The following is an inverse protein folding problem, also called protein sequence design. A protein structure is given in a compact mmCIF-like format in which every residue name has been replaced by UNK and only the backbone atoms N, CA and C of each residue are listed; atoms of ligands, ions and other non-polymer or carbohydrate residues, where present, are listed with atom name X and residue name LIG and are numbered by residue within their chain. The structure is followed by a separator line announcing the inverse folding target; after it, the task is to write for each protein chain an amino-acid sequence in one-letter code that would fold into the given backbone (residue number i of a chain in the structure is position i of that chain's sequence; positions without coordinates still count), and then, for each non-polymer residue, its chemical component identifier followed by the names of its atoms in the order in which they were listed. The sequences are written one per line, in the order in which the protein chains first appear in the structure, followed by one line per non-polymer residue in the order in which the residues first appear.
data_IF_841367015868
#
_entry.id   IF_841367015868
#
_cell.length_a   1.000
_cell.length_b   1.000
_cell.length_c   1.000
_cell.angle_alpha   90.00
_cell.angle_beta   90.00
_cell.angle_gamma   90.00
#
_symmetry.space_group_name_H-M   'P 1'
#
loop_
_entity.id
_entity.type
_entity.pdbx_description
1 polymer ?
#
# COMPACT_ATOMS: atom_id res chain seq x y z
N UNK A 1 -26.05 -7.67 -25.76
CA UNK A 1 -25.60 -7.94 -24.10
C UNK A 1 -24.38 -8.57 -24.17
N UNK A 2 -24.45 -9.40 -24.59
CA UNK A 2 -22.56 -9.96 -25.16
C UNK A 2 -21.49 -9.19 -25.73
N UNK A 3 -21.83 -8.34 -26.96
CA UNK A 3 -21.00 -7.69 -27.71
C UNK A 3 -20.38 -7.19 -26.46
N UNK A 4 -21.09 -6.07 -25.44
CA UNK A 4 -21.04 -5.31 -24.57
C UNK A 4 -20.32 -5.54 -23.51
N UNK A 5 -20.24 -7.25 -23.34
CA UNK A 5 -19.61 -7.67 -22.43
C UNK A 5 -18.63 -7.86 -22.94
N UNK A 6 -17.92 -8.49 -24.60
CA UNK A 6 -16.65 -8.82 -25.31
C UNK A 6 -15.96 -6.94 -25.06
N UNK A 7 -16.65 -5.89 -25.68
CA UNK A 7 -15.84 -4.92 -25.30
C UNK A 7 -15.25 -4.86 -24.24
N UNK A 8 -15.58 -4.74 -23.24
CA UNK A 8 -15.54 -4.78 -21.95
C UNK A 8 -14.31 -5.84 -21.06
N UNK A 9 -14.39 -6.59 -21.53
CA UNK A 9 -13.33 -8.00 -21.46
C UNK A 9 -12.33 -7.46 -22.50
N UNK A 10 -12.41 -6.88 -23.73
CA UNK A 10 -10.89 -6.51 -24.47
C UNK A 10 -10.32 -4.99 -24.01
N UNK A 11 -10.63 -4.27 -23.19
CA UNK A 11 -10.28 -3.06 -22.89
C UNK A 11 -10.06 -3.63 -20.96
N UNK A 12 -10.31 -4.51 -20.54
CA UNK A 12 -9.54 -5.01 -19.33
C UNK A 12 -8.23 -5.77 -19.44
N UNK A 13 -8.53 -6.38 -21.04
CA UNK A 13 -6.88 -7.13 -20.97
C UNK A 13 -6.01 -6.32 -21.82
N UNK A 14 -6.29 -4.96 -22.31
CA UNK A 14 -5.57 -4.00 -22.73
C UNK A 14 -5.34 -3.12 -21.49
N UNK A 15 -6.05 -2.79 -20.45
CA UNK A 15 -5.51 -2.30 -19.18
C UNK A 15 -4.72 -3.11 -18.16
N UNK A 16 -4.56 -4.01 -18.26
CA UNK A 16 -3.93 -5.44 -17.81
C UNK A 16 -2.30 -5.30 -18.70
N UNK A 17 -2.54 -5.87 -20.12
CA UNK A 17 -1.78 -5.50 -21.42
C UNK A 17 -0.49 -3.81 -20.50
N UNK A 18 -1.07 -3.21 -20.54
CA UNK A 18 -0.47 -2.03 -20.51
C UNK A 18 0.00 -1.25 -18.90
N UNK A 19 -0.07 -2.44 -17.93
CA UNK A 19 0.67 -2.52 -16.63
C UNK A 19 2.24 -2.31 -16.79
N UNK A 20 2.61 -2.63 -17.77
CA UNK A 20 4.78 -3.18 -18.20
C UNK A 20 4.98 -4.08 -16.95
N UNK A 21 5.91 -3.42 -16.12
CA UNK A 21 6.18 -4.32 -15.15
C UNK A 21 5.68 -3.87 -13.79
N UNK A 22 5.10 -2.99 -13.82
CA UNK A 22 4.36 -2.76 -12.35
C UNK A 22 2.77 -3.55 -12.27
N UNK A 23 2.62 -4.27 -10.91
CA UNK A 23 2.02 -5.17 -10.11
C UNK A 23 0.48 -4.51 -10.10
N UNK A 24 -0.59 -4.12 -10.19
CA UNK A 24 -1.45 -3.57 -10.43
C UNK A 24 -2.72 -4.49 -10.22
N UNK A 25 -3.70 -4.19 -9.40
CA UNK A 25 -5.02 -4.81 -9.35
C UNK A 25 -6.15 -3.96 -10.38
N UNK A 26 -6.69 -4.36 -11.23
CA UNK A 26 -7.77 -3.60 -12.26
C UNK A 26 -9.25 -4.76 -12.30
N UNK A 27 -9.91 -3.98 -12.00
CA UNK A 27 -11.66 -5.08 -12.17
C UNK A 27 -12.14 -4.16 -12.64
N UNK A 28 -13.48 -4.39 -13.78
CA UNK A 28 -14.61 -3.63 -14.33
C UNK A 28 -15.78 -4.04 -12.85
N UNK A 29 -15.97 -4.68 -11.97
CA UNK A 29 -16.89 -5.01 -10.78
C UNK A 29 -16.63 -4.70 -9.82
N UNK A 30 -15.56 -3.84 -9.54
CA UNK A 30 -15.06 -3.22 -7.81
C UNK A 30 -14.37 -4.87 -7.00
N UNK A 31 -15.41 -4.63 -5.50
CA UNK A 31 -14.87 -5.85 -5.16
C UNK A 31 -15.22 -7.44 -5.96
N UNK A 32 -16.46 -7.25 -6.50
CA UNK A 32 -17.01 -8.43 -7.11
C UNK A 32 -15.81 -9.64 -7.51
N UNK A 33 -14.97 -8.46 -8.71
CA UNK A 33 -14.09 -8.71 -9.55
C UNK A 33 -12.82 -9.04 -9.37
N UNK A 34 -12.46 -8.52 -7.57
CA UNK A 34 -11.47 -9.15 -6.92
C UNK A 34 -11.27 -10.57 -6.69
N UNK A 35 -12.53 -10.97 -6.08
CA UNK A 35 -12.30 -12.87 -5.67
C UNK A 35 -11.91 -13.71 -7.01
N UNK A 36 -12.32 -12.67 -8.32
CA UNK A 36 -12.44 -13.39 -9.30
C UNK A 36 -10.73 -13.39 -9.67
N UNK A 37 -10.14 -12.13 -9.56
CA UNK A 37 -8.83 -12.42 -9.78
C UNK A 37 -8.05 -13.07 -8.73
N UNK A 38 -8.19 -12.93 -7.61
CA UNK A 38 -7.63 -13.63 -6.61
C UNK A 38 -7.45 -15.48 -7.04
N UNK A 39 -8.40 -15.95 -7.58
CA UNK A 39 -8.61 -17.31 -8.00
C UNK A 39 -8.15 -17.51 -9.52
N UNK A 40 -8.22 -16.31 -10.20
CA UNK A 40 -7.49 -16.60 -11.43
C UNK A 40 -5.93 -15.89 -11.59
N UNK A 41 -5.48 -15.78 -9.81
CA UNK A 41 -4.08 -15.51 -10.42
C UNK A 41 -3.15 -16.23 -10.81
N UNK A 42 -2.12 -15.42 -11.97
CA UNK A 42 -1.21 -16.98 -12.54
C UNK A 42 0.01 -16.41 -11.86
N UNK A 43 0.41 -15.02 -10.93
CA UNK A 43 2.25 -14.67 -10.42
C UNK A 43 1.97 -16.01 -9.23
N UNK A 44 0.83 -16.04 -8.61
CA UNK A 44 0.72 -16.93 -7.18
C UNK A 44 -0.71 -17.24 -6.91
N UNK A 45 -0.42 -18.72 -7.64
CA UNK A 45 -1.50 -19.74 -8.07
C UNK A 45 -2.06 -20.05 -6.43
N UNK A 46 -3.37 -19.80 -6.52
CA UNK A 46 -4.21 -20.17 -4.99
C UNK A 46 -3.54 -19.62 -3.95
N UNK A 47 -2.48 -18.53 -3.89
CA UNK A 47 -2.16 -17.55 -2.86
C UNK A 47 -1.23 -18.56 -1.19
N UNK A 48 -0.79 -19.59 -1.83
CA UNK A 48 -0.41 -20.49 -0.45
C UNK A 48 0.50 -19.90 0.26
N UNK A 49 1.14 -19.14 0.03
CA UNK A 49 2.29 -18.17 0.67
C UNK A 49 1.82 -16.99 1.67
N UNK A 50 0.62 -17.15 1.17
CA UNK A 50 -0.09 -15.35 1.14
C UNK A 50 -0.74 -15.51 2.87
N UNK A 51 -0.28 -16.00 3.88
CA UNK A 51 -1.05 -16.02 5.51
C UNK A 51 -1.54 -15.02 6.19
N UNK A 52 -2.76 -15.07 6.33
CA UNK A 52 -3.49 -14.49 6.84
C UNK A 52 -2.98 -13.79 8.13
N UNK A 53 -3.82 -12.83 8.40
CA UNK A 53 -3.14 -12.00 9.48
C UNK A 53 -3.27 -12.55 11.04
N UNK A 54 -4.45 -13.25 10.97
CA UNK A 54 -4.67 -13.90 11.95
C UNK A 54 -4.11 -14.98 12.54
N UNK A 55 -3.59 -15.75 11.34
CA UNK A 55 -3.15 -17.12 11.60
C UNK A 55 -1.09 -17.01 11.37
N UNK A 56 -1.03 -15.62 11.09
CA UNK A 56 0.56 -15.81 11.30
C UNK A 56 1.12 -15.97 13.23
N UNK A 57 2.33 -16.09 13.14
CA UNK A 57 2.82 -17.16 13.78
C UNK A 57 4.09 -17.26 13.94
N UNK A 58 4.48 -17.43 15.18
CA UNK A 58 6.04 -17.63 14.65
C UNK A 58 6.62 -18.92 14.09
N UNK A 59 5.95 -20.03 13.82
CA UNK A 59 6.14 -21.07 12.42
C UNK A 59 6.23 -20.49 11.32
N UNK A 60 5.69 -19.71 11.01
CA UNK A 60 6.16 -18.85 9.81
C UNK A 60 7.14 -18.12 9.67
N UNK A 61 7.70 -17.62 10.75
CA UNK A 61 9.23 -17.09 10.57
C UNK A 61 10.43 -18.11 10.20
N UNK A 62 11.74 -17.79 9.93
CA UNK A 62 12.43 -18.15 9.98
C UNK A 62 13.87 -18.41 11.00
N UNK A 63 14.54 -19.36 10.89
CA UNK A 63 15.89 -19.01 11.62
C UNK A 63 15.35 -18.02 13.15
N UNK A 64 16.54 -17.00 13.96
CA UNK A 64 16.37 -16.41 14.34
C UNK A 64 15.48 -15.81 14.47
N UNK A 65 14.73 -15.74 13.61
CA UNK A 65 13.50 -14.57 13.86
C UNK A 65 12.04 -15.27 14.29
N UNK A 66 12.23 -16.74 14.56
CA UNK A 66 10.78 -17.65 15.34
C UNK A 66 11.03 -17.07 16.67
N UNK A 67 10.54 -15.29 16.86
CA UNK A 67 10.43 -14.73 17.70
C UNK A 67 9.07 -14.02 18.31
N UNK A 68 8.19 -13.96 19.36
CA UNK A 68 6.87 -13.32 19.63
C UNK A 68 6.83 -12.11 19.61
N UNK A 69 8.07 -11.07 19.79
CA UNK A 69 8.75 -9.96 19.58
C UNK A 69 8.31 -9.68 17.44
N UNK A 70 8.97 -10.41 16.91
CA UNK A 70 8.51 -10.57 15.31
C UNK A 70 7.39 -10.62 14.99
N UNK A 71 6.57 -11.67 15.26
CA UNK A 71 4.92 -11.92 15.30
C UNK A 71 4.42 -10.46 15.81
N UNK A 72 4.59 -10.00 17.13
CA UNK A 72 3.84 -8.79 17.25
C UNK A 72 4.26 -7.42 16.37
N UNK A 73 5.17 -7.39 16.28
CA UNK A 73 6.06 -6.82 15.36
C UNK A 73 4.98 -6.65 13.83
N UNK A 74 5.00 -7.82 13.09
CA UNK A 74 4.49 -7.78 12.08
C UNK A 74 2.66 -7.80 12.02
N UNK A 75 2.21 -7.87 12.97
CA UNK A 75 0.75 -7.87 13.19
C UNK A 75 0.32 -6.57 13.38
N UNK A 76 1.47 -5.52 14.25
CA UNK A 76 1.42 -3.80 14.19
C UNK A 76 0.98 -3.53 12.89
N UNK A 77 2.72 -4.29 11.54
CA UNK A 77 2.48 -3.39 10.64
C UNK A 77 0.93 -3.87 9.93
N UNK A 78 0.40 -4.55 9.95
CA UNK A 78 -0.72 -4.94 9.65
C UNK A 78 -1.79 -3.99 9.89
N UNK A 79 -1.87 -3.63 11.37
CA UNK A 79 -2.90 -2.69 11.81
C UNK A 79 -2.90 -1.01 11.07
N UNK A 80 -1.25 -0.74 10.47
CA UNK A 80 -1.04 0.45 9.60
C UNK A 80 -1.01 0.24 8.17
N UNK A 81 -1.17 -1.12 7.79
CA UNK A 81 -1.56 -1.20 6.48
C UNK A 81 -3.28 -0.83 6.03
N UNK A 82 -2.98 -0.61 4.58
CA UNK A 82 -4.37 0.19 4.48
C UNK A 82 -4.76 -0.46 2.99
N UNK A 83 -6.09 -0.47 2.49
CA UNK A 83 -6.70 -0.85 1.55
C UNK A 83 -6.82 0.52 1.03
N UNK A 84 -6.26 0.68 -0.70
CA UNK A 84 -6.31 1.59 -1.67
C UNK A 84 -7.81 1.00 -2.71
N UNK A 85 -8.25 1.86 -2.78
CA UNK A 85 -9.80 1.56 -3.49
C UNK A 85 -9.79 2.71 -4.14
N UNK A 86 -8.95 2.72 -5.70
CA UNK A 86 -9.24 3.75 -6.74
C UNK A 86 -9.91 3.74 -7.39
N UNK A 87 -10.89 4.66 -8.10
CA UNK A 87 -12.12 4.29 -9.16
C UNK A 87 -11.67 4.85 -10.73
N UNK A 88 -10.61 6.60 -10.54
CA UNK A 88 -10.34 7.14 -11.49
C UNK A 88 -8.79 7.45 -12.33
N UNK A 89 -8.58 7.41 -13.20
CA UNK A 89 -7.16 7.53 -13.91
C UNK A 89 -6.94 8.76 -14.33
N UNK A 90 -5.75 9.45 -13.74
CA UNK A 90 -5.42 10.87 -14.10
C UNK A 90 -5.30 11.39 -15.73
N UNK A 91 -6.24 12.14 -15.84
CA UNK A 91 -5.46 12.73 -17.57
C UNK A 91 -3.94 13.11 -17.55
N UNK A 92 -3.30 13.56 -16.50
CA UNK A 92 -2.10 13.87 -16.38
C UNK A 92 -0.99 12.83 -16.12
N UNK A 93 -1.30 11.51 -16.27
CA UNK A 93 -0.44 9.97 -16.11
C UNK A 93 0.35 10.14 -17.57
N UNK A 94 2.14 10.34 -17.18
CA UNK A 94 2.77 10.27 -18.29
C UNK A 94 2.61 9.40 -19.21
N UNK A 95 3.39 9.35 -20.74
CA UNK A 95 3.42 8.89 -21.52
C UNK A 95 4.34 7.67 -21.28
N UNK A 96 5.56 7.98 -20.36
CA UNK A 96 6.68 6.69 -20.57
C UNK A 96 6.64 6.69 -18.74
N UNK A 97 7.77 5.86 -18.30
CA UNK A 97 8.24 6.12 -16.65
C UNK A 97 10.04 7.10 -17.40
N UNK A 98 10.56 6.80 -16.10
CA UNK A 98 11.33 7.75 -16.46
C UNK A 98 12.73 6.36 -17.19
N UNK A 99 12.45 5.51 -16.78
CA UNK A 99 13.22 4.38 -17.67
C UNK A 99 13.26 4.19 -18.72
N UNK A 100 11.74 4.69 -19.49
CA UNK A 100 11.68 4.67 -21.23
C UNK A 100 10.96 3.49 -21.26
N UNK A 101 10.00 3.03 -20.01
CA UNK A 101 9.00 2.19 -20.14
C UNK A 101 7.65 3.05 -20.56
N UNK A 102 6.64 2.01 -21.20
CA UNK A 102 4.99 2.61 -21.17
C UNK A 102 4.52 3.13 -19.75
N UNK A 103 4.35 3.99 -19.55
CA UNK A 103 3.17 4.61 -18.00
C UNK A 103 2.19 3.73 -18.07
N UNK A 104 2.00 3.20 -16.79
CA UNK A 104 0.73 2.19 -16.21
C UNK A 104 -0.11 2.56 -16.07
N UNK A 105 -1.48 2.11 -16.99
CA UNK A 105 -2.50 2.59 -17.36
C UNK A 105 -2.63 4.43 -18.21
N UNK A 106 -1.66 4.23 -18.94
CA UNK A 106 -1.68 5.75 -19.86
C UNK A 106 -2.76 5.79 -20.50
N UNK A 107 -3.28 4.71 -21.23
CA UNK A 107 -4.41 4.02 -22.06
C UNK A 107 -5.69 4.48 -21.79
N UNK A 108 -5.59 4.58 -20.34
CA UNK A 108 -6.85 4.99 -19.71
C UNK A 108 -7.38 5.94 -19.04
N UNK A 109 -6.30 6.63 -19.45
CA UNK A 109 -6.34 8.38 -19.15
C UNK A 109 -8.25 8.96 -18.84
N UNK A 110 -8.60 9.76 -18.16
CA UNK A 110 -9.53 10.53 -18.12
C UNK A 110 -10.91 9.28 -17.80
N UNK A 111 -10.53 7.99 -17.58
CA UNK A 111 -11.51 6.94 -17.36
C UNK A 111 -11.41 6.55 -16.20
N UNK A 112 -12.74 5.52 -15.88
CA UNK A 112 -13.38 5.32 -14.36
C UNK A 112 -13.27 3.42 -14.74
N UNK A 113 -12.43 3.01 -13.98
CA UNK A 113 -11.94 1.78 -13.48
C UNK A 113 -11.41 1.70 -12.06
N UNK A 114 -12.08 0.84 -11.44
CA UNK A 114 -11.57 0.59 -10.23
C UNK A 114 -10.87 -0.33 -10.58
N UNK A 115 -9.92 0.02 -9.19
CA UNK A 115 -7.99 -0.72 -9.37
C UNK A 115 -8.52 -0.28 -7.90
N UNK A 116 -7.65 -1.64 -7.13
CA UNK A 116 -7.11 -1.87 -5.71
C UNK A 116 -5.47 -2.11 -5.63
N UNK A 117 -5.27 -1.09 -4.42
CA UNK A 117 -3.41 -1.18 -3.99
C UNK A 117 -3.36 -1.36 -2.51
N UNK A 118 -2.07 -1.42 -1.95
CA UNK A 118 -1.89 -1.36 -1.05
C UNK A 118 -0.93 -0.21 -0.13
N UNK A 119 -1.26 0.42 0.70
CA UNK A 119 -0.39 1.78 1.24
C UNK A 119 -0.98 1.38 2.80
N UNK A 120 0.61 2.38 3.39
CA UNK A 120 0.30 1.89 4.85
C UNK A 120 0.27 3.21 5.22
N UNK A 121 -0.21 3.95 6.62
CA UNK A 121 0.04 5.06 7.40
C UNK A 121 1.43 5.70 7.70
N UNK A 122 2.09 6.06 7.45
CA UNK A 122 3.62 6.51 8.03
C UNK A 122 3.31 7.64 8.54
N UNK A 123 2.47 8.17 9.10
CA UNK A 123 2.22 9.83 10.08
C UNK A 123 0.82 9.60 10.51
N UNK A 124 0.70 9.41 11.57
CA UNK A 124 -0.73 10.01 12.55
C UNK A 124 -0.25 11.29 13.21
N UNK A 125 -1.03 12.06 12.98
CA UNK A 125 -1.33 13.60 13.57
C UNK A 125 -0.97 13.37 14.77
N UNK A 126 -0.48 14.25 15.98
CA UNK A 126 -0.36 14.36 17.56
C UNK A 126 -1.82 14.63 17.94
N UNK A 127 -2.82 15.71 17.79
CA UNK A 127 -3.94 15.88 18.32
C UNK A 127 -4.94 15.34 17.00
N UNK A 128 -6.20 15.42 17.43
CA UNK A 128 -7.52 15.63 16.60
C UNK A 128 -7.79 16.85 16.68
N UNK A 129 -8.14 17.68 15.53
CA UNK A 129 -8.40 19.35 15.33
C UNK A 129 -9.64 19.82 15.64
N UNK A 130 -9.79 20.52 16.30
CA UNK A 130 -10.77 21.14 16.45
C UNK A 130 -10.81 23.06 16.42
N UNK A 131 -11.64 23.27 15.80
CA UNK A 131 -11.66 25.04 15.83
C UNK A 131 -10.78 25.67 14.56
N UNK A 132 -10.25 24.36 14.14
CA UNK A 132 -9.60 25.20 12.46
C UNK A 132 -10.94 24.27 11.34
N UNK A 133 -10.45 25.40 10.12
CA UNK A 133 -11.48 24.42 8.82
C UNK A 133 -10.72 23.25 8.82
N UNK A 134 -11.52 22.33 8.48
CA UNK A 134 -11.02 21.00 7.56
C UNK A 134 -10.93 21.08 6.45
N UNK A 135 -9.37 20.42 5.81
CA UNK A 135 -8.91 20.79 5.11
C UNK A 135 -10.08 19.84 3.68
N UNK A 136 -10.89 18.87 4.48
CA UNK A 136 -11.25 17.83 3.14
C UNK A 136 -12.38 18.41 2.60
N UNK A 137 -12.62 17.31 1.19
CA UNK A 137 -13.70 18.36 -0.18
C UNK A 137 -15.15 18.58 0.17
N UNK A 138 -14.86 17.82 1.15
CA UNK A 138 -17.08 17.97 1.59
C UNK A 138 -17.27 19.44 2.42
N UNK A 139 -16.38 19.01 3.43
CA UNK A 139 -16.54 20.51 4.05
C UNK A 139 -15.75 21.86 3.31
N UNK A 140 -14.92 21.77 2.37
CA UNK A 140 -14.18 22.56 1.54
C UNK A 140 -15.63 23.77 0.94
N UNK A 141 -16.58 22.90 0.77
CA UNK A 141 -17.76 23.72 -0.12
C UNK A 141 -18.82 23.72 0.90
N UNK A 142 -18.65 23.64 1.84
CA UNK A 142 -19.79 24.24 3.23
C UNK A 142 -19.64 26.09 3.20
N UNK A 143 -20.40 26.66 3.72
CA UNK A 143 -20.09 27.89 4.46
C UNK A 143 -19.35 27.81 5.52
N UNK A 144 -18.64 28.69 5.82
CA UNK A 144 -16.85 29.06 6.79
C UNK A 144 -17.55 28.09 8.01
N UNK A 145 -18.68 28.66 8.68
CA UNK A 145 -19.05 27.93 9.69
C UNK A 145 -19.45 26.71 10.01
N UNK A 146 -19.90 25.84 8.66
CA UNK A 146 -19.58 24.28 8.59
C UNK A 146 -18.56 23.88 8.50
N UNK A 147 -17.15 24.45 7.80
CA UNK A 147 -16.11 24.08 7.77
C UNK A 147 -15.07 23.68 8.78
N UNK A 148 -15.63 24.37 10.38
CA UNK A 148 -14.23 24.31 11.74
C UNK A 148 -15.20 22.74 12.22
N UNK A 149 -15.58 21.38 11.89
CA UNK A 149 -16.01 20.19 12.37
C UNK A 149 -14.67 20.06 12.38
N UNK A 150 -14.17 19.11 14.03
CA UNK A 150 -13.36 18.64 14.39
C UNK A 150 -12.81 17.12 13.04
N UNK A 151 -11.53 17.26 13.22
CA UNK A 151 -11.20 16.06 12.62
C UNK A 151 -9.36 15.49 12.76
N UNK A 152 -9.30 14.20 12.25
CA UNK A 152 -8.23 13.92 12.38
C UNK A 152 -7.40 13.58 11.39
N UNK A 153 -5.76 14.01 11.17
CA UNK A 153 -4.92 14.09 10.40
C UNK A 153 -4.11 13.04 10.04
N UNK A 154 -3.95 11.91 8.97
CA UNK A 154 -3.25 11.08 8.62
C UNK A 154 -2.25 11.30 6.74
N UNK A 155 -1.22 10.87 7.07
CA UNK A 155 -0.12 10.73 5.87
C UNK A 155 -0.12 8.90 5.76
N UNK A 156 -0.99 8.86 4.60
CA UNK A 156 -0.43 7.55 3.76
C UNK A 156 0.16 7.61 2.74
N UNK A 157 1.48 6.05 2.83
CA UNK A 157 2.24 6.11 1.57
C UNK A 157 1.73 4.80 1.06
N UNK A 158 2.36 5.16 -0.03
CA UNK A 158 1.77 3.98 -1.67
C UNK A 158 3.07 4.27 -2.78
N UNK A 159 2.71 3.24 -3.60
CA UNK A 159 3.41 3.59 -4.94
C UNK A 159 2.65 5.02 -5.72
N UNK A 160 3.34 5.38 -6.21
CA UNK A 160 3.02 6.79 -7.22
C UNK A 160 1.86 5.99 -8.69
N UNK A 161 2.55 4.66 -9.01
CA UNK A 161 1.44 4.32 -10.20
C UNK A 161 0.39 3.57 -9.76
N UNK A 162 0.11 3.36 -8.34
CA UNK A 162 -0.83 2.95 -7.94
C UNK A 162 -2.26 4.59 -7.68
N UNK A 163 -1.19 5.60 -7.55
CA UNK A 163 -2.02 6.88 -6.73
C UNK A 163 -1.12 7.66 -7.45
N UNK A 164 -1.05 8.55 -9.00
CA UNK A 164 -0.82 9.50 -9.42
C UNK A 164 -0.24 10.68 -8.94
N UNK A 165 -1.35 11.28 -8.70
CA UNK A 165 -1.58 12.89 -8.33
C UNK A 165 -2.92 13.18 -7.78
N UNK A 166 -3.01 13.97 -7.11
CA UNK A 166 -4.45 14.73 -6.82
C UNK A 166 -5.54 14.32 -7.13
N UNK A 167 -6.11 13.98 -8.34
CA UNK A 167 -7.07 13.79 -9.25
C UNK A 167 -7.45 12.19 -8.86
N UNK A 168 -6.72 11.53 -9.10
CA UNK A 168 -6.82 10.27 -8.38
C UNK A 168 -6.88 9.68 -6.78
N UNK A 169 -6.53 10.38 -5.96
CA UNK A 169 -6.25 10.73 -4.59
C UNK A 169 -7.66 11.42 -3.91
N UNK A 170 -8.57 11.84 -4.80
CA UNK A 170 -9.68 12.75 -4.26
C UNK A 170 -10.36 11.18 -4.62
N UNK A 171 -10.60 10.41 -5.85
CA UNK A 171 -11.47 9.42 -6.06
C UNK A 171 -10.88 7.69 -5.87
N UNK A 172 -10.16 8.17 -4.49
CA UNK A 172 -9.93 6.78 -3.69
C UNK A 172 -10.62 7.21 -2.67
N UNK A 173 -10.52 5.86 -1.92
CA UNK A 173 -11.37 5.32 -0.71
C UNK A 173 -10.01 4.69 0.22
N UNK A 174 -9.32 4.85 1.09
CA UNK A 174 -8.30 4.26 1.95
C UNK A 174 -8.81 3.67 3.00
N UNK A 175 -9.11 2.19 2.83
CA UNK A 175 -9.55 1.26 4.48
C UNK A 175 -8.83 1.28 4.80
N UNK A 176 -9.27 0.88 6.27
CA UNK A 176 -7.87 0.59 7.37
C UNK A 176 -8.48 -0.47 8.38
N UNK A 177 -7.81 -1.45 8.94
CA UNK A 177 -7.89 -2.13 9.83
C UNK A 177 -9.02 -3.85 8.94
N UNK A 178 -9.02 -3.65 7.77
CA UNK A 178 -9.50 -4.77 6.94
C UNK A 178 -8.04 -5.81 7.17
N UNK A 179 -8.92 -7.08 8.17
CA UNK A 179 -7.82 -7.66 8.54
C UNK A 179 -8.42 -9.24 8.18
N UNK A 180 -10.08 -9.34 7.41
CA UNK A 180 -10.64 -10.63 7.30
C UNK A 180 -11.36 -10.37 6.35
N UNK A 181 -11.71 -11.51 5.76
CA UNK A 181 -12.88 -11.93 4.66
C UNK A 181 -14.17 -12.61 5.88
N UNK A 182 -14.12 -11.27 6.95
CA UNK A 182 -15.66 -11.05 7.58
C UNK A 182 -16.55 -11.07 6.69
N UNK A 183 -17.60 -12.63 6.74
CA UNK A 183 -18.80 -12.97 6.68
C UNK A 183 -19.49 -13.57 5.36
N UNK A 184 -19.73 -14.42 4.91
CA UNK A 184 -20.83 -14.64 4.16
C UNK A 184 -22.04 -14.15 3.95
N UNK A 185 -22.43 -12.94 4.92
CA UNK A 185 -23.00 -12.25 5.24
C UNK A 185 -22.97 -10.58 4.86
N UNK A 186 -22.17 -10.64 4.04
CA UNK A 186 -21.88 -9.06 3.15
C UNK A 186 -21.51 -7.61 3.67
N UNK A 187 -21.48 -7.58 4.89
CA UNK A 187 -21.11 -6.37 5.39
C UNK A 187 -19.74 -6.39 6.33
N UNK A 188 -18.63 -6.24 4.69
CA UNK A 188 -16.95 -5.99 5.20
C UNK A 188 -17.08 -4.79 6.07
N UNK A 189 -16.06 -5.14 7.44
CA UNK A 189 -16.02 -4.04 8.36
C UNK A 189 -14.84 -3.67 8.39
N UNK A 190 -15.03 -2.47 7.16
CA UNK A 190 -13.50 -1.63 7.05
C UNK A 190 -14.37 0.17 7.12
N UNK A 191 -13.75 0.86 8.14
CA UNK A 191 -13.40 1.76 8.48
C UNK A 191 -12.12 2.95 7.18
N UNK A 192 -13.31 4.20 6.42
CA UNK A 192 -12.54 4.63 5.64
C UNK A 192 -12.32 6.22 6.34
N UNK A 193 -10.89 6.09 5.73
CA UNK A 193 -10.43 8.06 5.67
C UNK A 193 -10.45 8.29 4.46
N UNK A 194 -10.83 9.71 4.01
CA UNK A 194 -11.20 10.77 3.35
C UNK A 194 -9.72 11.34 2.64
N UNK A 195 -9.26 10.76 1.30
CA UNK A 195 -8.17 12.07 0.68
C UNK A 195 -8.52 13.33 0.34
N UNK A 196 -7.47 14.73 0.71
CA UNK A 196 -7.58 15.26 0.60
C UNK A 196 -6.81 16.00 -0.09
N UNK A 197 -6.01 15.56 -0.26
CA UNK A 197 -4.41 16.04 -0.74
C UNK A 197 -3.31 14.68 -1.07
N UNK A 198 -2.19 15.95 -1.80
CA UNK A 198 -0.58 14.82 -2.04
C UNK A 198 0.25 15.66 -0.60
N UNK A 199 1.05 15.01 -0.30
CA UNK A 199 1.75 15.50 1.21
C UNK A 199 3.30 15.53 0.22
N UNK A 200 3.58 14.45 -0.68
CA UNK A 200 4.72 14.22 -1.24
C UNK A 200 4.91 12.96 -2.43
N UNK A 201 5.33 13.23 -3.44
CA UNK A 201 5.97 12.25 -4.34
C UNK A 201 7.25 12.24 -5.39
N UNK A 202 7.89 10.98 -5.52
CA UNK A 202 8.59 10.46 -6.32
C UNK A 202 8.29 9.75 -7.46
N UNK A 203 8.30 10.04 -9.00
CA UNK A 203 7.87 9.75 -9.86
C UNK A 203 8.98 8.78 -10.68
N UNK A 204 10.18 8.68 -9.93
CA UNK A 204 11.45 7.82 -10.76
C UNK A 204 11.37 6.77 -9.26
N UNK A 205 11.48 7.71 -8.18
CA UNK A 205 11.33 6.52 -7.01
C UNK A 205 9.79 5.43 -7.03
N UNK A 206 8.91 5.96 -7.36
CA UNK A 206 7.96 5.56 -7.51
C UNK A 206 7.23 5.52 -6.39
N UNK A 207 6.68 6.65 -5.53
CA UNK A 207 6.13 6.58 -4.43
C UNK A 207 5.56 7.82 -4.07
N UNK A 208 4.32 7.58 -3.68
CA UNK A 208 3.38 8.83 -3.18
C UNK A 208 2.58 8.85 -1.94
N UNK A 209 2.85 10.06 -1.25
CA UNK A 209 2.39 10.62 0.07
C UNK A 209 0.86 11.16 0.09
N UNK A 210 -0.05 10.79 0.64
CA UNK A 210 -1.61 10.63 0.53
C UNK A 210 -1.71 11.41 1.42
N UNK A 211 -2.45 12.85 2.10
CA UNK A 211 -3.23 13.67 2.81
C UNK A 211 -4.09 13.15 2.64
N UNK A 212 -4.94 12.26 4.27
CA UNK A 212 -6.11 11.71 4.57
C UNK A 212 -6.54 12.70 6.05
N UNK A 213 -7.83 12.35 5.87
CA UNK A 213 -8.85 13.07 6.85
C UNK A 213 -9.77 11.69 7.38
N UNK A 214 -10.07 11.99 8.88
CA UNK A 214 -11.34 11.65 9.08
C UNK A 214 -12.01 12.44 10.26
N UNK A 215 -13.43 12.06 10.26
CA UNK A 215 -14.09 12.98 11.48
C UNK A 215 -14.64 11.88 12.57
N UNK A 216 -14.54 10.84 11.95
CA UNK A 216 -14.72 10.31 13.62
C UNK A 216 -13.36 9.96 14.40
N UNK A 217 -13.61 10.54 16.14
CA UNK A 217 -12.61 10.38 16.47
C UNK A 217 -12.30 9.05 17.24
N UNK A 218 -13.27 8.20 17.31
CA UNK A 218 -12.74 6.86 18.24
C UNK A 218 -12.26 5.94 16.78
N UNK A 219 -12.30 6.35 15.73
CA UNK A 219 -11.34 5.56 14.56
C UNK A 219 -10.02 6.58 14.57
N UNK A 220 -9.71 7.53 15.24
CA UNK A 220 -8.89 8.47 15.24
C UNK A 220 -7.90 8.14 16.23
N UNK A 221 -8.26 7.89 17.17
CA UNK A 221 -7.79 7.75 18.41
C UNK A 221 -7.50 6.11 18.37
N UNK A 222 -8.14 4.75 17.46
CA UNK A 222 -7.48 3.92 16.77
C UNK A 222 -6.79 4.11 16.16
N UNK A 223 -6.39 4.63 15.08
CA UNK A 223 -5.47 5.11 13.98
C UNK A 223 -4.09 5.42 14.89
N UNK A 224 -4.19 6.15 16.10
CA UNK A 224 -2.97 6.72 16.74
C UNK A 224 -2.67 5.09 17.53
N UNK A 225 -3.76 5.25 18.33
CA UNK A 225 -3.41 3.74 19.26
C UNK A 225 -1.99 2.86 18.49
N UNK A 226 -2.84 2.56 17.57
CA UNK A 226 -1.82 1.39 16.71
C UNK A 226 -0.81 1.79 15.73
N UNK A 227 -0.53 3.04 15.55
CA UNK A 227 0.85 3.43 15.17
C UNK A 227 1.11 3.72 16.07
N UNK A 228 1.01 4.22 17.27
CA UNK A 228 1.64 4.78 18.36
C UNK A 228 3.05 2.99 18.99
N UNK A 229 1.57 2.19 18.69
CA UNK A 229 1.82 0.48 18.69
C UNK A 229 2.86 -0.08 18.50
N UNK A 230 2.45 0.19 16.58
CA UNK A 230 3.76 -0.02 15.46
C UNK A 230 5.24 0.37 15.88
N UNK A 231 5.19 1.87 15.86
CA UNK A 231 6.34 2.74 16.27
C UNK A 231 7.20 1.89 17.41
N UNK A 232 6.38 1.56 18.55
CA UNK A 232 7.00 0.82 19.49
C UNK A 232 7.69 -0.45 19.41
N UNK A 233 6.85 -1.34 18.90
CA UNK A 233 7.48 -2.66 18.25
C UNK A 233 8.39 -2.70 16.99
N UNK A 234 8.16 -1.87 16.36
CA UNK A 234 9.56 -1.89 15.17
C UNK A 234 10.37 -1.25 15.88
N UNK A 235 10.94 -0.68 16.20
CA UNK A 235 11.87 0.05 17.94
C UNK A 235 12.90 -1.04 18.26
N UNK A 236 11.89 -1.67 19.35
CA UNK A 236 12.26 -3.33 19.82
C UNK A 236 12.96 -4.21 18.71
N UNK A 237 11.77 -4.63 18.14
CA UNK A 237 12.20 -5.47 16.97
C UNK A 237 13.90 -4.89 16.02
N UNK A 238 14.33 -3.57 15.90
CA UNK A 238 15.54 -3.02 15.74
C UNK A 238 16.56 -3.13 16.67
N UNK A 239 16.19 -2.92 18.00
CA UNK A 239 17.38 -2.99 18.99
C UNK A 239 17.50 -4.30 19.03
N UNK A 240 17.01 -5.42 19.10
CA UNK A 240 16.84 -6.74 19.13
C UNK A 240 17.76 -7.69 18.18
N UNK A 241 17.59 -7.23 17.13
CA UNK A 241 17.65 -7.86 15.43
C UNK A 241 18.83 -7.17 14.44
N UNK A 242 18.93 -5.98 14.82
CA UNK A 242 19.68 -5.10 13.61
C UNK A 242 21.22 -5.38 13.97
N UNK A 243 21.78 -6.26 14.99
CA UNK A 243 23.01 -6.97 14.52
C UNK A 243 23.23 -8.53 13.72
N UNK A 244 21.96 -8.70 13.89
CA UNK A 244 21.44 -9.90 12.58
C UNK A 244 22.30 -9.84 11.25
N UNK A 245 22.94 -10.39 10.96
CA UNK A 245 22.80 -10.42 9.20
C UNK A 245 22.11 -11.23 8.88
N UNK A 246 21.40 -10.96 7.84
CA UNK A 246 20.02 -11.69 7.47
C UNK A 246 19.35 -10.99 6.48
N UNK A 247 19.33 -11.76 5.81
CA UNK A 247 18.18 -10.54 4.45
C UNK A 247 16.75 -10.99 4.55
N UNK A 248 15.56 -11.12 5.78
CA UNK A 248 14.84 -11.27 5.94
C UNK A 248 13.93 -9.78 5.22
N UNK A 249 13.06 -9.90 4.54
CA UNK A 249 11.84 -9.32 3.74
C UNK A 249 10.71 -9.95 4.36
N UNK A 250 9.59 -8.57 4.75
CA UNK A 250 8.53 -9.36 4.84
C UNK A 250 7.60 -8.05 4.29
N UNK A 251 6.13 -8.53 3.95
CA UNK A 251 5.02 -7.68 3.23
C UNK A 251 3.95 -8.27 3.72
N UNK A 252 3.21 -7.17 4.12
CA UNK A 252 1.77 -6.75 4.73
C UNK A 252 1.22 -5.93 3.68
N UNK A 253 0.33 -7.09 3.05
CA UNK A 253 -0.39 -6.69 1.77
C UNK A 253 -1.73 -6.53 1.69
N UNK A 254 -2.67 -5.91 0.91
CA UNK A 254 -4.06 -6.73 0.71
C UNK A 254 -4.05 -7.54 -0.89
N UNK A 255 -3.62 -8.53 -0.45
CA UNK A 255 -3.38 -8.93 -2.13
C UNK A 255 -4.72 -9.05 -2.93
N UNK A 256 -4.91 -8.82 -4.40
CA UNK A 256 -6.38 -8.63 -4.46
C UNK A 256 -7.34 -8.13 -4.20
N UNK A 257 -7.21 -7.20 -2.97
CA UNK A 257 -7.87 -6.33 -2.52
C UNK A 257 -8.73 -7.23 -1.52
N UNK A 258 -8.10 -8.22 -1.06
CA UNK A 258 -8.39 -9.45 -0.15
C UNK A 258 -7.95 -8.69 1.80
N UNK A 259 -8.53 -9.09 2.55
CA UNK A 259 -7.96 -9.11 3.60
C UNK A 259 -6.47 -9.16 4.12
N UNK A 260 -5.93 -8.14 4.71
CA UNK A 260 -4.96 -8.19 5.13
C UNK A 260 -3.85 -9.61 5.30
N UNK A 261 -3.15 -10.14 4.28
CA UNK A 261 -1.80 -10.73 4.59
C UNK A 261 -0.86 -10.69 4.73
N UNK A 262 0.25 -11.46 5.03
CA UNK A 262 1.57 -11.40 5.08
C UNK A 262 2.63 -12.61 4.35
N UNK A 263 3.10 -11.92 3.46
CA UNK A 263 4.33 -12.99 2.85
C UNK A 263 5.54 -12.63 3.73
N UNK A 264 6.31 -13.46 3.61
CA UNK A 264 7.74 -14.17 4.22
C UNK A 264 9.06 -14.42 3.25
N UNK A 265 9.98 -13.58 3.05
CA UNK A 265 10.74 -14.24 2.18
C UNK A 265 12.15 -13.43 2.31
N UNK A 266 12.97 -13.51 1.50
CA UNK A 266 14.35 -12.78 1.63
C UNK A 266 14.68 -11.95 0.66
N UNK A 267 15.12 -10.57 0.60
CA UNK A 267 15.56 -9.59 -0.37
C UNK A 267 16.91 -10.52 -0.94
N UNK A 268 16.90 -10.14 -2.10
CA UNK A 268 18.06 -10.80 -3.19
C UNK A 268 19.37 -10.08 -3.05
N UNK A 269 19.12 -8.95 -3.99
CA UNK A 269 20.09 -7.85 -3.67
C UNK A 269 19.60 -6.42 -3.73
N UNK A 270 20.08 -5.07 -3.69
CA UNK A 270 19.98 -4.03 -3.55
C UNK A 270 20.82 -3.07 -4.50
N UNK A 271 19.99 -2.13 -4.90
CA UNK A 271 20.43 -1.10 -5.75
C UNK A 271 20.82 0.33 -5.42
N UNK A 272 22.17 0.85 -5.36
CA UNK A 272 22.03 1.92 -4.68
C UNK A 272 21.84 3.21 -5.70
N UNK A 273 20.73 3.97 -5.56
CA UNK A 273 20.55 4.62 -6.53
C UNK A 273 21.15 6.32 -6.64
N UNK A 274 21.45 6.78 -5.48
CA UNK A 274 21.60 8.01 -5.37
C UNK A 274 22.57 8.42 -3.97
N UNK A 275 23.42 8.95 -3.70
CA UNK A 275 23.95 9.02 -2.41
C UNK A 275 24.01 10.87 -2.28
N UNK A 276 23.62 10.61 -0.90
CA UNK A 276 23.70 12.11 -0.02
C UNK A 276 24.04 11.43 1.44
N UNK A 277 25.33 12.67 1.87
CA UNK A 277 26.00 12.94 2.66
C UNK A 277 25.05 12.44 4.21
N UNK A 278 24.05 12.39 3.97
CA UNK A 278 23.40 11.92 5.05
C UNK A 278 22.41 10.52 5.02
N UNK A 279 22.29 10.47 3.78
CA UNK A 279 21.45 8.92 3.23
C UNK A 279 21.69 8.46 1.94
N UNK A 280 21.17 7.28 1.89
CA UNK A 280 21.29 6.40 0.26
C UNK A 280 19.98 6.37 -0.36
N UNK A 281 19.32 6.44 -0.98
CA UNK A 281 18.17 6.23 -1.81
C UNK A 281 18.14 4.70 -2.54
N UNK A 282 17.72 3.95 -2.13
CA UNK A 282 18.15 2.58 -2.59
C UNK A 282 16.51 1.73 -2.86
N UNK A 283 16.57 0.47 -3.83
CA UNK A 283 15.91 -0.08 -4.05
C UNK A 283 16.09 -1.44 -3.84
N UNK A 284 15.24 -2.39 -2.71
CA UNK A 284 15.73 -4.31 -3.13
C UNK A 284 15.12 -5.17 -3.65
N UNK A 285 15.57 -6.14 -4.61
CA UNK A 285 15.00 -7.12 -4.89
C UNK A 285 14.71 -8.05 -3.96
N UNK A 286 13.51 -8.92 -3.93
CA UNK A 286 13.20 -9.59 -2.98
C UNK A 286 12.20 -11.34 -3.95
N UNK A 287 12.70 -12.01 -3.10
CA UNK A 287 12.11 -13.72 -3.57
C UNK A 287 10.81 -13.56 -2.73
N UNK A 288 10.34 -12.58 -1.90
CA UNK A 288 8.94 -12.44 -0.82
C UNK A 288 7.55 -12.26 -1.75
N UNK A 289 6.99 -13.46 -1.82
CA UNK A 289 5.89 -13.73 -2.38
C UNK A 289 4.87 -12.14 -2.62
N UNK A 290 4.34 -11.55 -3.92
CA UNK A 290 3.43 -10.49 -4.18
C UNK A 290 2.79 -10.81 -5.27
N UNK A 291 1.50 -10.14 -5.83
CA UNK A 291 0.72 -10.05 -6.46
C UNK A 291 0.63 -8.81 -7.14
N UNK A 292 -0.65 -8.10 -8.07
CA UNK A 292 -1.17 -7.30 -8.43
C UNK A 292 -1.87 -6.77 -7.43
N UNK A 293 -2.04 -7.11 -6.49
CA UNK A 293 -2.88 -6.04 -5.60
C UNK A 293 -1.90 -6.02 -3.84
N UNK A 294 -0.67 -6.27 -4.05
CA UNK A 294 0.44 -6.16 -3.68
C UNK A 294 1.27 -4.88 -4.07
N UNK A 295 0.82 -3.79 -4.35
CA UNK A 295 1.62 -2.80 -4.90
C UNK A 295 1.35 -1.68 -4.02
N UNK A 296 2.18 -0.56 -4.12
CA UNK A 296 2.27 -0.22 -2.77
C UNK A 296 2.25 -0.70 -1.38
N UNK A 297 2.23 -2.16 -0.97
CA UNK A 297 2.89 -2.65 0.24
C UNK A 297 3.74 -2.33 0.98
N UNK A 298 4.31 -1.78 1.60
CA UNK A 298 4.94 -1.82 3.03
C UNK A 298 6.01 -3.02 3.22
N UNK A 299 7.50 -2.92 1.90
CA UNK A 299 8.42 -3.64 2.62
C UNK A 299 9.31 -3.53 3.89
N UNK A 300 8.86 -4.81 4.35
CA UNK A 300 10.14 -4.64 5.80
C UNK A 300 11.11 -5.48 5.83
N UNK A 301 12.52 -4.61 5.17
CA UNK A 301 14.08 -5.26 5.07
C UNK A 301 14.31 -5.08 6.76
N UNK A 302 15.22 -5.99 7.19
CA UNK A 302 15.61 -6.16 8.66
C UNK A 302 16.66 -5.52 8.89
N UNK A 303 16.90 -4.68 9.95
CA UNK A 303 18.79 -4.00 10.11
C UNK A 303 19.20 -3.05 9.10
N UNK A 304 17.95 -2.69 8.06
CA UNK A 304 18.32 -1.82 7.29
C UNK A 304 17.25 -0.19 7.63
N UNK A 305 16.74 -0.50 8.91
CA UNK A 305 16.22 0.69 9.54
C UNK A 305 17.14 2.01 10.06
N UNK A 306 16.60 3.63 9.52
CA UNK A 306 17.11 4.51 9.95
C UNK A 306 16.00 5.60 10.37
N UNK A 307 16.14 6.79 11.26
CA UNK A 307 15.73 7.59 11.68
C UNK A 307 14.16 7.80 11.89
N UNK A 308 13.47 6.56 12.49
CA UNK A 308 12.07 6.48 12.29
C UNK A 308 11.21 6.60 11.14
N UNK A 309 11.74 6.15 10.02
CA UNK A 309 11.16 5.76 8.59
C UNK A 309 10.82 4.08 8.54
N UNK A 310 10.31 3.75 9.11
CA UNK A 310 10.02 2.56 9.23
C UNK A 310 9.11 2.15 8.33
N UNK A 311 9.36 1.33 7.16
CA UNK A 311 8.83 1.07 5.84
C UNK A 311 8.94 1.90 4.85
N UNK A 312 9.91 2.33 4.37
CA UNK A 312 10.33 3.71 3.52
C UNK A 312 10.19 3.04 2.04
N UNK A 313 10.29 1.76 1.60
CA UNK A 313 10.20 0.77 0.43
C UNK A 313 8.97 0.27 0.31
N UNK A 314 7.95 0.78 -0.66
CA UNK A 314 6.41 0.44 -1.24
C UNK A 314 6.97 -0.73 -2.07
N UNK A 315 6.23 -1.85 -2.59
CA UNK A 315 6.13 -2.71 -3.50
C UNK A 315 6.02 -1.85 -4.82
N UNK A 316 6.69 -2.22 -5.78
CA UNK A 316 6.71 -1.76 -6.98
C UNK A 316 6.28 -2.38 -8.41
N UNK A 317 7.45 -3.16 -8.58
CA UNK A 317 7.32 -3.91 -9.51
C UNK A 317 7.95 -5.28 -9.60
N UNK A 318 7.05 -6.40 -10.64
CA UNK A 318 7.88 -7.41 -10.67
C UNK A 318 9.45 -7.29 -11.36
N UNK A 319 10.31 -8.09 -10.53
CA UNK A 319 11.65 -8.46 -11.40
C UNK A 319 11.84 -9.39 -12.02
N UNK A 320 12.76 -9.44 -12.77
CA UNK A 320 13.29 -10.56 -13.91
C UNK A 320 14.44 -11.13 -12.73
N UNK A 321 13.80 -12.48 -13.09
CA UNK A 321 12.78 -12.92 -13.54
C UNK A 321 11.16 -12.85 -12.34
N UNK A 322 10.14 -13.01 -13.48
CA UNK A 322 8.90 -12.86 -13.05
C UNK A 322 8.44 -12.95 -11.77
N UNK A 323 9.12 -14.04 -11.27
CA UNK A 323 8.78 -14.15 -10.04
C UNK A 323 9.38 -13.48 -8.40
N UNK A 324 10.21 -12.54 -9.17
CA UNK A 324 10.76 -11.48 -8.05
C UNK A 324 9.62 -10.41 -7.57
N UNK A 325 9.84 -10.02 -6.56
CA UNK A 325 9.35 -8.54 -6.08
C UNK A 325 10.53 -7.55 -6.77
N UNK A 326 10.38 -6.23 -6.98
CA UNK A 326 11.23 -5.28 -6.36
C UNK A 326 10.54 -3.87 -5.57
N UNK A 327 10.91 -3.24 -5.11
CA UNK A 327 10.51 -2.01 -4.12
C UNK A 327 10.55 -0.38 -4.91
N UNK A 328 10.14 0.00 -4.34
CA UNK A 328 10.32 1.61 -5.45
C UNK A 328 11.56 2.05 -4.52
N UNK A 329 11.76 3.27 -4.33
CA UNK A 329 12.71 4.05 -3.81
C UNK A 329 12.55 4.04 -2.60
N UNK A 330 13.20 3.75 -1.59
CA UNK A 330 13.33 3.69 -0.41
C UNK A 330 14.69 4.42 0.48
N UNK A 331 14.47 5.13 1.32
CA UNK A 331 15.46 5.98 2.00
C UNK A 331 16.47 5.03 3.19
N UNK A 332 17.90 4.58 2.61
CA UNK A 332 18.58 4.14 3.83
C UNK A 332 19.40 4.96 4.86
N UNK A 333 20.08 4.90 5.75
CA UNK A 333 21.06 6.12 6.71
C UNK A 333 22.17 5.09 6.82
#
# INVERSE_FOLDING_TARGET
MAEAVDGLNEALNRAMASQGRYENQITFEGRLGYNDAWIKCSKNPGHTDFIPIKEFSVTHLFGPFQDDQMVEMVRSIADVTVLLENKFTSTERPEMTSDGEEYPFKALRGTELARSSTGWIARARRKFESGKECPCPECFQLPSHHRVRPFGKVIVWTATHSIYDLSEALKTKVGVFYHEEDSSEGDLNIDYLQPYGIFAKDDIGDWCGIKCVTHDINLWDKIREKFLTFNKKMKEVDAKFRAVEDNLAIIVSHPHGQGARVSVGRWNYRDDMNHNDDFIQCRYGYDTPTCPGSSGAPVFILGRMSRGMYLAHPHSHVGEPTQYGESGYGINY
#
